data_IF_087829510822
#
_entry.id   IF_087829510822
#
_cell.length_a   1.000
_cell.length_b   1.000
_cell.length_c   1.000
_cell.angle_alpha   90.00
_cell.angle_beta   90.00
_cell.angle_gamma   90.00
#
_symmetry.space_group_name_H-M   'P 1'
#
loop_
_entity.id
_entity.type
_entity.pdbx_description
1 polymer ?
#
# COMPACT_ATOMS: atom_id res chain seq x y z
N UNK A 1 -3.22 -38.00 -25.05
CA UNK A 1 -3.38 -38.18 -26.45
C UNK A 1 -4.24 -38.98 -27.10
N UNK A 2 -3.81 -39.89 -26.26
CA UNK A 2 -4.72 -41.26 -26.75
C UNK A 2 -6.29 -41.25 -26.41
N UNK A 3 -6.69 -40.52 -25.45
CA UNK A 3 -8.76 -40.39 -25.30
C UNK A 3 -9.09 -39.28 -26.43
N UNK A 4 -8.37 -38.45 -26.66
CA UNK A 4 -8.61 -37.30 -27.26
C UNK A 4 -9.28 -38.09 -29.13
N UNK A 5 -7.99 -38.89 -29.31
CA UNK A 5 -7.99 -39.56 -30.61
C UNK A 5 -9.18 -40.79 -31.03
N UNK A 6 -10.18 -41.21 -29.50
CA UNK A 6 -11.12 -42.12 -29.61
C UNK A 6 -12.17 -41.46 -29.73
N UNK A 7 -12.28 -40.22 -29.40
CA UNK A 7 -13.46 -39.12 -29.00
C UNK A 7 -14.08 -38.37 -30.41
N UNK A 8 -12.73 -37.99 -31.20
CA UNK A 8 -12.54 -37.52 -32.86
C UNK A 8 -12.92 -38.89 -33.55
N UNK A 9 -13.41 -40.07 -33.43
CA UNK A 9 -13.37 -40.94 -33.93
C UNK A 9 -15.12 -41.36 -33.97
N UNK A 10 -15.45 -40.71 -33.02
CA UNK A 10 -16.95 -41.01 -32.61
C UNK A 10 -17.77 -40.14 -33.05
N UNK A 11 -17.24 -39.06 -33.84
CA UNK A 11 -17.97 -37.71 -34.15
C UNK A 11 -17.59 -37.77 -35.82
N UNK A 12 -17.12 -38.91 -36.57
CA UNK A 12 -17.54 -38.84 -37.72
C UNK A 12 -16.48 -37.12 -38.33
N UNK A 13 -15.81 -36.80 -37.98
CA UNK A 13 -15.02 -35.53 -38.56
C UNK A 13 -13.58 -36.38 -38.86
N UNK A 14 -13.39 -37.31 -39.07
CA UNK A 14 -12.07 -37.59 -39.62
C UNK A 14 -11.46 -37.94 -41.17
N UNK A 15 -12.81 -37.95 -41.70
CA UNK A 15 -12.35 -38.32 -43.40
C UNK A 15 -12.22 -36.36 -43.73
N UNK A 16 -12.39 -35.27 -43.18
CA UNK A 16 -11.87 -34.28 -44.03
C UNK A 16 -11.47 -33.21 -43.61
N UNK A 17 -10.75 -33.33 -42.87
CA UNK A 17 -9.72 -32.59 -42.11
C UNK A 17 -7.95 -32.98 -42.58
N UNK A 18 -6.99 -32.20 -43.49
CA UNK A 18 -5.74 -32.36 -43.86
C UNK A 18 -5.12 -31.85 -42.30
N UNK A 19 -3.75 -32.32 -42.40
CA UNK A 19 -3.27 -31.93 -41.11
C UNK A 19 -2.85 -30.80 -41.13
N UNK A 20 -2.56 -29.72 -41.67
CA UNK A 20 -3.13 -27.94 -41.57
C UNK A 20 -4.05 -27.95 -40.46
N UNK A 21 -5.46 -28.65 -40.87
CA UNK A 21 -6.63 -28.05 -40.10
C UNK A 21 -6.44 -28.54 -38.79
N UNK A 22 -5.76 -29.25 -38.92
CA UNK A 22 -5.73 -30.50 -37.00
C UNK A 22 -5.07 -29.47 -36.31
N UNK A 23 -3.69 -28.67 -37.03
CA UNK A 23 -2.79 -27.91 -36.18
C UNK A 23 -3.01 -26.40 -35.82
N UNK A 24 -4.20 -26.12 -36.80
CA UNK A 24 -5.07 -24.92 -36.56
C UNK A 24 -5.71 -25.09 -35.65
N UNK A 25 -6.96 -26.04 -35.49
CA UNK A 25 -7.47 -25.94 -34.44
C UNK A 25 -7.10 -26.29 -33.05
N UNK A 26 -6.16 -27.35 -33.44
CA UNK A 26 -5.15 -26.89 -32.00
C UNK A 26 -4.29 -25.99 -31.49
N UNK A 27 -4.37 -25.18 -32.33
CA UNK A 27 -3.64 -23.61 -31.87
C UNK A 27 -4.95 -22.91 -31.28
N UNK A 28 -5.74 -22.81 -32.03
CA UNK A 28 -6.87 -22.31 -31.54
C UNK A 28 -7.63 -22.53 -30.11
N UNK A 29 -7.67 -24.08 -29.44
CA UNK A 29 -7.91 -24.45 -28.65
C UNK A 29 -6.89 -24.43 -27.78
N UNK A 30 -5.51 -24.41 -27.84
CA UNK A 30 -4.53 -23.90 -27.42
C UNK A 30 -4.45 -22.32 -26.69
N UNK A 31 -4.94 -21.68 -27.77
CA UNK A 31 -4.75 -20.40 -27.55
C UNK A 31 -6.45 -20.12 -26.53
N UNK A 32 -7.48 -20.89 -27.12
CA UNK A 32 -8.60 -20.79 -26.07
C UNK A 32 -8.36 -20.85 -24.77
N UNK A 33 -7.87 -22.09 -24.32
CA UNK A 33 -7.51 -22.66 -22.89
C UNK A 33 -6.68 -21.69 -22.18
N UNK A 34 -5.42 -21.38 -23.21
CA UNK A 34 -4.84 -20.41 -22.69
C UNK A 34 -5.59 -18.84 -22.44
N UNK A 35 -6.55 -18.44 -23.31
CA UNK A 35 -7.25 -17.03 -22.80
C UNK A 35 -8.00 -17.56 -21.53
N UNK A 36 -8.57 -19.12 -21.63
CA UNK A 36 -9.51 -19.07 -20.41
C UNK A 36 -9.24 -19.18 -19.13
N UNK A 37 -7.73 -19.98 -19.12
CA UNK A 37 -6.48 -19.76 -17.92
C UNK A 37 -6.22 -18.33 -17.50
N UNK A 38 -6.08 -16.99 -18.44
CA UNK A 38 -5.70 -16.17 -18.14
C UNK A 38 -7.11 -14.77 -17.87
N UNK A 39 -7.95 -15.67 -18.06
CA UNK A 39 -9.35 -14.81 -17.47
C UNK A 39 -9.70 -14.91 -16.42
N UNK A 40 -9.36 -16.47 -15.63
CA UNK A 40 -9.35 -16.47 -14.40
C UNK A 40 -8.93 -16.40 -13.25
N UNK A 41 -7.09 -15.98 -13.74
CA UNK A 41 -6.60 -14.93 -12.53
C UNK A 41 -6.82 -13.78 -12.82
N UNK A 42 -7.66 -12.89 -13.40
CA UNK A 42 -7.86 -11.17 -12.94
C UNK A 42 -9.50 -11.58 -12.85
N UNK A 43 -10.16 -12.40 -12.04
CA UNK A 43 -11.08 -12.80 -12.04
C UNK A 43 -11.69 -12.58 -10.07
N UNK A 44 -10.81 -12.37 -9.48
CA UNK A 44 -10.68 -12.15 -8.03
C UNK A 44 -9.82 -11.17 -7.80
N UNK A 45 -10.01 -10.30 -6.90
CA UNK A 45 -9.50 -9.27 -6.16
C UNK A 45 -7.95 -10.53 -5.34
N UNK A 46 -6.67 -8.91 -5.20
CA UNK A 46 -5.48 -10.15 -4.83
C UNK A 46 -5.62 -10.24 -3.49
N UNK A 47 -6.10 -9.03 -2.44
CA UNK A 47 -7.28 -8.94 -1.49
C UNK A 47 -8.63 -8.82 -1.11
N UNK A 48 -9.18 -8.97 -0.60
CA UNK A 48 -10.78 -8.33 0.01
C UNK A 48 -10.80 -8.72 1.25
N UNK A 49 -11.62 -7.52 1.97
CA UNK A 49 -11.73 -7.36 3.66
C UNK A 49 -13.10 -6.95 3.81
N UNK A 50 -14.05 -7.49 3.99
CA UNK A 50 -15.20 -7.23 4.65
C UNK A 50 -15.86 -7.13 5.69
N UNK A 51 -15.92 -5.87 6.33
CA UNK A 51 -16.14 -5.43 7.70
C UNK A 51 -15.67 -6.28 9.04
N UNK A 52 -13.95 -6.00 8.71
CA UNK A 52 -12.89 -6.65 9.39
C UNK A 52 -13.21 -6.28 10.90
N UNK A 53 -13.35 -6.98 11.67
CA UNK A 53 -13.41 -6.62 13.22
C UNK A 53 -12.49 -7.50 13.86
N UNK A 54 -11.72 -6.37 14.88
CA UNK A 54 -10.81 -6.92 16.18
C UNK A 54 -10.60 -6.41 17.38
N UNK A 55 -11.02 -7.47 18.15
CA UNK A 55 -11.40 -6.68 20.52
C UNK A 55 -10.23 -7.53 20.29
N UNK A 56 -9.46 -7.23 21.27
CA UNK A 56 -8.21 -8.30 22.06
C UNK A 56 -9.04 -8.02 23.28
N UNK A 57 -8.34 -9.14 24.43
CA UNK A 57 -9.18 -9.34 25.18
C UNK A 57 -9.07 -8.57 26.33
N UNK A 58 -8.16 -7.39 26.61
CA UNK A 58 -8.11 -6.34 27.26
C UNK A 58 -9.45 -5.24 27.31
N UNK A 59 -10.18 -5.90 25.91
CA UNK A 59 -11.23 -4.84 25.33
C UNK A 59 -11.08 -4.06 24.04
N UNK A 60 -9.43 -3.82 23.91
CA UNK A 60 -9.06 -2.82 22.88
C UNK A 60 -9.62 -3.06 21.83
N UNK A 61 -10.01 -2.45 21.12
CA UNK A 61 -10.84 -2.67 19.16
C UNK A 61 -10.11 -2.04 18.51
N UNK A 62 -8.91 -2.92 18.05
CA UNK A 62 -8.37 -2.61 17.22
C UNK A 62 -8.78 -1.81 15.77
N UNK A 63 -9.52 -2.79 15.25
CA UNK A 63 -10.54 -2.75 14.24
C UNK A 63 -11.89 -2.90 14.04
N UNK A 64 -12.60 -1.94 13.73
CA UNK A 64 -13.80 -1.43 13.84
C UNK A 64 -14.80 -1.50 12.39
N UNK A 65 -14.52 -2.73 12.08
CA UNK A 65 -15.52 -3.23 10.91
C UNK A 65 -14.99 -2.27 9.33
N UNK A 66 -13.77 -2.53 9.21
CA UNK A 66 -12.40 -1.79 8.25
C UNK A 66 -13.37 -3.05 7.04
N UNK A 67 -13.22 -2.28 5.40
CA UNK A 67 -13.57 -2.54 4.34
C UNK A 67 -12.57 -2.11 3.31
N UNK A 68 -11.79 -3.57 2.69
CA UNK A 68 -10.59 -3.09 2.08
C UNK A 68 -10.57 -3.93 0.57
N UNK A 69 -10.56 -3.38 -0.62
CA UNK A 69 -9.94 -4.25 -1.95
C UNK A 69 -8.74 -3.88 -2.27
N UNK A 70 -8.17 -4.92 -2.72
CA UNK A 70 -6.51 -4.48 -3.57
C UNK A 70 -6.93 -5.43 -4.53
N UNK A 71 -6.63 -5.12 -5.91
CA UNK A 71 -6.74 -5.33 -7.17
C UNK A 71 -5.35 -6.52 -7.63
N UNK A 72 -5.96 -7.30 -8.31
CA UNK A 72 -4.86 -8.06 -8.68
C UNK A 72 -3.69 -7.40 -9.52
N UNK A 73 -1.99 -7.66 -9.19
CA UNK A 73 -1.27 -6.78 -9.94
C UNK A 73 -1.20 -5.47 -9.33
N UNK A 74 -1.79 -5.13 -8.60
CA UNK A 74 -1.47 -3.47 -7.66
C UNK A 74 -0.22 -3.13 -6.92
N UNK A 75 0.08 -2.28 -6.87
CA UNK A 75 1.31 -1.69 -5.80
C UNK A 75 0.26 -0.65 -4.75
N UNK A 76 -0.14 -0.93 -3.82
CA UNK A 76 -0.97 -0.14 -3.09
C UNK A 76 -0.19 -0.24 -1.71
N UNK A 77 -0.97 0.82 -1.32
CA UNK A 77 -0.05 1.38 0.08
C UNK A 77 -1.32 1.26 0.98
N UNK A 78 -0.93 1.03 3.13
CA UNK A 78 -2.10 1.00 3.79
C UNK A 78 -0.79 1.81 4.67
N UNK A 79 -1.62 2.98 4.87
CA UNK A 79 -0.89 4.03 5.22
C UNK A 79 -2.02 4.61 7.05
N UNK A 80 -1.22 5.14 7.88
CA UNK A 80 -1.81 5.54 8.74
C UNK A 80 -0.44 5.69 10.54
N UNK A 81 -1.26 6.26 11.25
CA UNK A 81 -0.11 6.81 12.64
C UNK A 81 0.12 5.20 13.25
N UNK A 82 1.03 5.45 14.30
CA UNK A 82 1.34 4.47 15.11
C UNK A 82 0.05 3.85 15.71
N UNK A 83 -0.47 2.67 15.85
CA UNK A 83 -1.48 2.61 16.85
C UNK A 83 -3.33 2.47 15.81
N UNK A 84 -2.70 2.93 14.73
CA UNK A 84 -4.18 2.97 13.38
C UNK A 84 -4.71 1.82 13.71
N UNK A 85 -3.88 0.83 13.39
CA UNK A 85 -4.82 -0.65 12.92
C UNK A 85 -4.26 -1.51 11.93
N UNK A 86 -2.67 -0.69 11.30
CA UNK A 86 -2.13 -1.54 10.31
C UNK A 86 -1.46 -2.67 10.23
N UNK A 87 -0.95 -2.71 11.77
CA UNK A 87 0.00 -4.29 11.73
C UNK A 87 -1.13 -5.47 12.32
N UNK A 88 -1.97 -4.74 12.98
CA UNK A 88 -3.35 -5.86 13.32
C UNK A 88 -4.03 -6.16 12.00
N UNK A 89 -3.93 -5.29 11.20
CA UNK A 89 -4.76 -6.07 9.93
C UNK A 89 -3.69 -7.06 9.22
N UNK A 90 -2.58 -6.38 8.76
CA UNK A 90 -1.75 -7.58 8.12
C UNK A 90 -1.68 -9.01 8.95
N UNK A 91 -1.51 -8.81 10.38
CA UNK A 91 -1.85 -10.02 11.62
C UNK A 91 -2.68 -11.04 11.05
N UNK A 92 -4.02 -10.25 10.68
CA UNK A 92 -5.44 -10.94 10.17
C UNK A 92 -4.85 -11.80 8.92
N UNK A 93 -4.71 -10.71 8.02
CA UNK A 93 -4.28 -11.44 6.53
C UNK A 93 -3.64 -12.19 6.55
N UNK A 94 -2.20 -12.48 7.64
CA UNK A 94 -1.47 -12.95 7.49
C UNK A 94 -1.63 -14.29 8.38
N UNK A 95 -3.05 -14.47 9.39
CA UNK A 95 -3.71 -15.35 10.28
C UNK A 95 -2.66 -15.91 11.35
N UNK A 96 -2.20 -14.35 11.73
CA UNK A 96 -0.97 -14.40 12.73
C UNK A 96 -2.18 -14.04 13.94
N UNK A 97 -2.63 -13.10 13.32
CA UNK A 97 -3.69 -12.75 15.06
C UNK A 97 -5.29 -12.84 14.74
N UNK A 98 -6.46 -13.52 15.26
CA UNK A 98 -7.76 -14.00 14.89
C UNK A 98 -8.41 -13.23 14.94
N UNK A 99 -9.31 -12.82 13.84
CA UNK A 99 -10.37 -11.44 13.87
C UNK A 99 -11.33 -12.04 15.03
N UNK A 100 -11.88 -11.04 15.18
CA UNK A 100 -12.98 -11.61 15.92
C UNK A 100 -14.32 -10.97 15.00
N UNK A 101 -14.57 -10.15 14.10
CA UNK A 101 -15.86 -10.71 12.98
C UNK A 101 -15.27 -10.14 11.43
N UNK A 102 -16.14 -10.39 10.49
CA UNK A 102 -15.71 -9.92 9.38
C UNK A 102 -14.91 -11.07 8.23
N UNK A 103 -15.07 -11.01 7.13
CA UNK A 103 -14.12 -11.69 6.44
C UNK A 103 -13.08 -11.14 5.53
N UNK A 104 -12.26 -12.03 5.58
CA UNK A 104 -10.60 -11.93 4.30
C UNK A 104 -10.65 -12.85 3.63
N UNK A 105 -10.42 -12.54 2.13
CA UNK A 105 -9.98 -13.16 1.43
C UNK A 105 -9.01 -12.95 0.06
N UNK A 106 -8.40 -13.85 -0.25
CA UNK A 106 -6.77 -13.67 -0.79
C UNK A 106 -7.16 -14.42 -2.30
N UNK A 107 -7.19 -14.09 -3.31
CA UNK A 107 -7.25 -14.48 -4.58
C UNK A 107 -8.45 -15.16 -4.69
N UNK A 108 -9.60 -15.39 -3.85
CA UNK A 108 -10.85 -15.54 -3.74
C UNK A 108 -10.65 -16.53 -2.76
N UNK A 109 -9.24 -17.08 -2.28
CA UNK A 109 -9.42 -18.01 -0.78
C UNK A 109 -9.76 -17.45 0.16
N UNK A 110 -10.77 -17.66 1.30
CA UNK A 110 -11.11 -17.26 1.91
C UNK A 110 -10.10 -17.86 3.21
N UNK A 111 -9.74 -17.33 4.27
CA UNK A 111 -8.51 -17.39 5.14
C UNK A 111 -8.74 -18.05 6.33
N UNK A 112 -10.16 -18.65 6.34
CA UNK A 112 -10.69 -19.27 7.55
C UNK A 112 -11.22 -20.64 6.98
N UNK A 113 -11.56 -20.92 5.45
CA UNK A 113 -12.04 -22.26 5.16
C UNK A 113 -10.84 -22.66 4.37
N UNK A 114 -10.20 -21.38 2.97
CA UNK A 114 -9.47 -21.87 3.01
C UNK A 114 -7.71 -21.78 2.74
N UNK A 115 -7.44 -22.11 3.83
CA UNK A 115 -5.79 -21.33 4.83
C UNK A 115 -4.85 -21.62 4.35
N UNK A 116 -4.44 -22.74 3.61
CA UNK A 116 -3.23 -23.55 2.42
C UNK A 116 -3.20 -22.40 1.63
N UNK A 117 -4.57 -22.59 0.98
CA UNK A 117 -4.12 -22.19 -0.73
C UNK A 117 -4.23 -20.41 -0.13
N UNK A 118 -4.59 -19.55 0.58
CA UNK A 118 -4.62 -18.38 1.11
C UNK A 118 -3.02 -18.06 1.38
N UNK A 119 -2.57 -19.01 2.45
CA UNK A 119 -1.25 -18.72 2.78
C UNK A 119 -0.47 -19.31 1.42
N UNK A 120 -0.28 -20.03 0.72
CA UNK A 120 0.53 -20.09 -0.74
C UNK A 120 0.56 -18.96 -1.97
N UNK A 121 -0.75 -18.29 -1.63
CA UNK A 121 -0.45 -16.94 -2.17
C UNK A 121 0.39 -15.52 -1.64
N UNK A 122 0.64 -15.50 -0.46
CA UNK A 122 1.20 -14.47 0.21
C UNK A 122 2.76 -14.50 0.75
N UNK A 123 3.24 -13.94 0.41
CA UNK A 123 4.99 -13.76 0.99
C UNK A 123 4.87 -12.49 1.86
N UNK A 124 5.59 -12.64 2.77
CA UNK A 124 5.35 -11.77 4.04
C UNK A 124 6.95 -11.59 4.90
N UNK A 125 7.26 -9.11 4.35
CA UNK A 125 8.36 -9.20 4.92
C UNK A 125 7.74 -8.67 6.31
N UNK A 126 7.92 -9.17 7.66
CA UNK A 126 7.32 -7.90 8.90
C UNK A 126 9.07 -6.80 8.77
N UNK A 127 8.35 -5.52 9.73
CA UNK A 127 9.17 -5.12 10.56
C UNK A 127 10.50 -5.57 11.06
N UNK A 128 10.46 -6.40 12.02
CA UNK A 128 11.34 -7.08 12.74
C UNK A 128 11.91 -8.11 11.81
N UNK A 129 13.53 -8.29 12.25
CA UNK A 129 13.51 -9.54 11.80
C UNK A 129 13.58 -11.18 12.10
N UNK A 130 12.99 -11.94 12.20
CA UNK A 130 12.38 -12.80 12.62
C UNK A 130 13.18 -14.36 11.95
N UNK A 131 14.15 -14.63 11.61
CA UNK A 131 14.82 -15.66 11.34
C UNK A 131 16.12 -16.05 12.46
N UNK A 132 16.37 -16.91 12.22
CA UNK A 132 17.49 -17.67 13.20
C UNK A 132 19.24 -16.90 12.54
N UNK A 133 19.50 -16.28 13.48
CA UNK A 133 20.59 -15.43 13.05
C UNK A 133 22.02 -16.19 12.89
N UNK A 134 21.96 -17.31 13.43
CA UNK A 134 23.17 -17.96 13.43
C UNK A 134 23.11 -19.24 12.12
N UNK A 135 22.00 -18.78 11.40
CA UNK A 135 21.88 -20.05 9.93
C UNK A 135 22.55 -18.91 9.11
N UNK A 136 23.30 -19.87 8.10
CA UNK A 136 23.62 -19.09 6.83
C UNK A 136 22.69 -18.49 5.92
N UNK A 137 22.93 -17.54 5.14
CA UNK A 137 21.99 -16.69 4.17
C UNK A 137 21.59 -17.87 3.11
N UNK A 138 22.22 -19.06 2.72
CA UNK A 138 21.51 -19.46 1.29
C UNK A 138 20.45 -20.70 2.63
N UNK A 139 20.63 -20.89 3.47
CA UNK A 139 20.08 -22.35 4.59
C UNK A 139 18.86 -21.36 4.68
N UNK A 140 18.41 -19.96 5.10
CA UNK A 140 17.18 -19.51 5.58
C UNK A 140 16.24 -19.35 4.55
N UNK A 141 16.80 -18.95 3.39
CA UNK A 141 16.24 -18.85 2.22
C UNK A 141 15.71 -19.96 1.57
N UNK A 142 16.39 -21.21 1.22
CA UNK A 142 16.02 -23.03 1.42
C UNK A 142 15.36 -23.40 1.98
N UNK A 143 15.70 -23.30 3.57
CA UNK A 143 14.38 -23.53 4.32
C UNK A 143 12.64 -23.22 4.08
N UNK A 144 13.18 -21.93 3.96
CA UNK A 144 11.69 -20.95 3.91
C UNK A 144 10.78 -21.97 2.62
N UNK A 145 11.63 -22.06 1.47
CA UNK A 145 11.09 -22.66 0.25
C UNK A 145 10.28 -23.80 0.87
N UNK A 146 11.27 -24.80 1.27
CA UNK A 146 11.00 -26.23 1.93
C UNK A 146 9.24 -25.90 2.98
N UNK A 147 8.83 -24.90 3.97
CA UNK A 147 7.93 -24.75 4.73
C UNK A 147 6.73 -24.55 3.53
N UNK A 148 7.03 -23.57 2.65
CA UNK A 148 6.04 -23.71 1.46
C UNK A 148 5.97 -25.36 0.17
N UNK A 149 6.39 -25.77 0.80
CA UNK A 149 6.53 -27.58 0.27
C UNK A 149 7.01 -27.41 -1.26
N UNK A 150 8.42 -26.68 -1.11
CA UNK A 150 9.03 -26.87 -2.54
C UNK A 150 10.12 -27.53 -2.27
N UNK A 151 10.14 -28.51 -3.01
CA UNK A 151 11.59 -29.91 -3.23
C UNK A 151 13.19 -28.81 -3.53
N UNK A 152 13.41 -29.49 -2.65
CA UNK A 152 14.46 -28.99 -2.13
C UNK A 152 15.49 -28.39 -3.49
N UNK A 153 16.03 -28.80 -4.40
CA UNK A 153 16.38 -28.50 -5.36
C UNK A 153 15.62 -27.54 -6.32
N UNK A 154 13.94 -27.00 -6.24
CA UNK A 154 13.61 -25.60 -6.91
C UNK A 154 14.09 -24.70 -5.73
N UNK A 155 13.74 -25.15 -4.64
CA UNK A 155 14.12 -24.11 -3.10
C UNK A 155 15.63 -23.43 -3.64
N UNK A 156 16.38 -24.18 -3.99
CA UNK A 156 17.91 -24.29 -4.05
C UNK A 156 18.23 -22.96 -5.16
N UNK A 157 17.27 -23.56 -6.62
CA UNK A 157 17.51 -22.56 -7.50
C UNK A 157 16.69 -21.28 -7.70
N UNK A 158 15.83 -21.41 -6.84
CA UNK A 158 15.22 -19.73 -6.63
C UNK A 158 15.38 -19.07 -5.39
N UNK A 159 16.12 -19.89 -4.24
CA UNK A 159 17.24 -18.79 -3.79
C UNK A 159 18.00 -18.53 -4.24
N UNK A 160 19.00 -19.17 -5.15
CA UNK A 160 20.00 -19.12 -6.14
C UNK A 160 19.19 -17.15 -6.77
N UNK A 161 18.34 -17.42 -7.66
CA UNK A 161 17.99 -16.33 -8.36
C UNK A 161 17.63 -14.76 -7.05
N UNK A 162 16.68 -15.49 -6.25
CA UNK A 162 16.29 -14.21 -4.92
C UNK A 162 17.91 -13.70 -4.80
N UNK A 163 18.78 -14.22 -4.17
CA UNK A 163 19.56 -13.71 -3.91
C UNK A 163 20.81 -13.17 -4.58
N UNK A 164 20.49 -13.60 -5.92
CA UNK A 164 22.08 -12.90 -6.83
C UNK A 164 21.22 -10.98 -7.39
N UNK A 165 19.77 -11.43 -7.16
CA UNK A 165 18.84 -10.26 -7.44
C UNK A 165 18.77 -9.33 -6.88
N UNK A 166 19.31 -9.51 -5.27
CA UNK A 166 19.28 -8.68 -4.16
C UNK A 166 20.76 -8.49 -3.56
N UNK A 167 21.56 -8.74 -4.12
CA UNK A 167 23.34 -8.72 -4.14
C UNK A 167 23.66 -9.27 -2.54
N UNK A 168 23.13 -10.43 -2.67
CA UNK A 168 23.53 -11.61 -1.48
C UNK A 168 23.91 -12.35 -1.88
N UNK A 169 23.77 -12.92 -3.21
CA UNK A 169 24.85 -14.58 -3.18
C UNK A 169 25.84 -14.81 -3.07
N UNK A 170 27.09 -13.58 -3.06
CA UNK A 170 28.64 -13.63 -2.50
C UNK A 170 28.21 -13.62 -1.18
N UNK A 171 27.39 -13.44 -0.09
CA UNK A 171 27.64 -13.62 1.09
C UNK A 171 26.31 -15.04 1.38
N UNK A 172 26.17 -16.20 0.85
CA UNK A 172 25.34 -17.25 0.37
C UNK A 172 25.72 -18.11 1.71
N UNK A 173 27.51 -17.79 1.73
CA UNK A 173 28.40 -19.23 3.08
C UNK A 173 27.99 -18.43 4.25
N UNK A 174 27.38 -17.06 4.83
CA UNK A 174 27.70 -16.62 5.74
C UNK A 174 26.99 -16.40 6.66
N UNK A 175 27.16 -16.34 7.87
CA UNK A 175 26.19 -16.64 8.96
C UNK A 175 25.18 -15.48 8.92
N UNK A 176 24.07 -15.61 9.10
CA UNK A 176 23.09 -14.09 8.62
C UNK A 176 23.41 -12.93 9.99
N UNK A 177 23.73 -12.89 11.00
CA UNK A 177 23.77 -12.74 12.03
C UNK A 177 25.13 -11.52 11.65
N UNK A 178 26.17 -11.76 10.63
CA UNK A 178 27.57 -10.81 10.01
C UNK A 178 26.54 -9.96 9.24
N UNK A 179 25.30 -9.47 8.73
CA UNK A 179 25.17 -9.46 7.92
C UNK A 179 25.04 -7.59 8.24
N UNK A 180 24.91 -6.36 7.69
CA UNK A 180 24.55 -5.38 7.91
C UNK A 180 22.89 -5.07 8.18
N UNK A 181 22.62 -4.32 8.18
CA UNK A 181 20.55 -3.85 8.63
C UNK A 181 20.04 -4.19 7.41
N UNK A 182 21.18 -3.57 6.25
CA UNK A 182 20.69 -3.41 4.98
C UNK A 182 20.58 -4.99 4.68
N UNK A 183 21.36 -5.53 4.59
CA UNK A 183 21.64 -6.63 3.93
C UNK A 183 20.67 -7.94 4.37
N UNK A 184 20.31 -7.66 5.54
CA UNK A 184 19.49 -8.60 6.70
C UNK A 184 17.84 -8.26 6.11
N UNK A 185 17.42 -6.68 5.97
CA UNK A 185 16.23 -6.49 5.02
C UNK A 185 16.09 -7.19 3.91
N UNK A 186 17.33 -7.22 3.00
CA UNK A 186 16.97 -7.60 1.49
C UNK A 186 16.66 -9.29 1.45
N UNK A 187 17.73 -9.63 2.68
CA UNK A 187 17.64 -11.37 2.84
C UNK A 187 16.15 -11.83 3.10
N UNK A 188 15.75 -11.12 4.28
CA UNK A 188 13.90 -10.84 3.97
C UNK A 188 13.14 -11.13 2.89
N UNK A 189 13.42 -10.11 2.61
CA UNK A 189 12.43 -10.02 0.99
C UNK A 189 13.33 -11.39 0.04
N UNK A 190 14.57 -12.10 -0.05
CA UNK A 190 14.69 -12.71 -1.06
C UNK A 190 13.67 -14.23 -0.31
N UNK A 191 14.08 -14.19 0.91
CA UNK A 191 12.83 -15.05 1.76
C UNK A 191 11.16 -15.11 1.54
N UNK A 192 11.01 -13.73 1.46
CA UNK A 192 9.61 -13.75 1.25
C UNK A 192 9.29 -13.85 0.04
N UNK A 193 10.23 -13.75 -1.05
CA UNK A 193 9.75 -14.24 -2.72
C UNK A 193 9.87 -16.25 -3.04
N UNK A 194 10.77 -16.69 -2.53
CA UNK A 194 11.31 -17.87 -2.55
C UNK A 194 10.46 -19.24 -3.15
N UNK A 195 9.17 -18.87 -2.52
CA UNK A 195 7.84 -19.22 -3.12
C UNK A 195 6.68 -18.68 -4.50
N UNK A 196 7.33 -17.97 -4.66
CA UNK A 196 6.81 -17.41 -5.71
C UNK A 196 5.52 -16.86 -5.42
N UNK A 197 5.16 -16.03 -4.59
CA UNK A 197 3.90 -15.54 -3.93
C UNK A 197 3.31 -14.87 -4.94
N UNK A 198 1.68 -14.64 -5.22
CA UNK A 198 0.83 -13.56 -6.03
C UNK A 198 0.97 -12.40 -5.40
N UNK A 199 0.88 -12.46 -4.35
CA UNK A 199 0.80 -11.18 -3.19
C UNK A 199 2.07 -11.48 -2.01
N UNK A 200 2.48 -9.77 -2.03
CA UNK A 200 3.85 -9.33 -1.41
C UNK A 200 3.08 -8.21 -0.69
N UNK A 201 3.14 -8.66 1.08
CA UNK A 201 3.06 -7.68 2.35
C UNK A 201 4.29 -7.27 2.61
N UNK A 202 4.36 -5.95 2.94
CA UNK A 202 5.97 -5.18 3.59
C UNK A 202 5.24 -4.52 4.35
N UNK A 203 5.71 -4.82 5.46
CA UNK A 203 4.99 -4.04 6.35
C UNK A 203 6.91 -3.19 6.85
N UNK A 204 6.49 -1.86 6.42
CA UNK A 204 7.93 -1.40 6.52
C UNK A 204 9.31 -1.21 6.24
N UNK A 205 9.34 -2.09 4.90
CA UNK A 205 10.47 -2.84 4.40
C UNK A 205 11.57 -1.65 4.82
N UNK A 206 11.62 -0.34 4.47
CA UNK A 206 12.98 0.54 4.27
C UNK A 206 12.97 1.16 5.26
N UNK A 207 12.30 1.43 6.57
CA UNK A 207 12.79 1.52 8.13
C UNK A 207 14.50 1.10 8.53
N UNK A 208 15.26 2.18 9.21
CA UNK A 208 16.63 2.43 9.27
C UNK A 208 17.35 1.96 8.37
N UNK A 209 17.17 2.13 6.89
CA UNK A 209 17.92 1.73 5.80
C UNK A 209 18.48 3.49 5.31
N UNK A 210 19.48 3.34 4.65
CA UNK A 210 20.47 5.09 4.13
C UNK A 210 19.33 4.65 2.55
N UNK A 211 19.43 6.39 2.47
CA UNK A 211 18.84 6.66 0.59
C UNK A 211 19.17 5.48 -0.14
N UNK A 212 20.24 5.28 -0.64
CA UNK A 212 20.90 4.79 -1.26
C UNK A 212 20.23 3.24 -2.10
N UNK A 213 20.22 2.34 -0.51
CA UNK A 213 19.81 1.50 -0.49
C UNK A 213 18.32 1.09 -0.43
N UNK A 214 17.80 2.11 0.45
CA UNK A 214 16.30 2.27 -0.12
C UNK A 214 15.79 2.48 -1.65
N UNK A 215 16.38 3.40 -2.39
CA UNK A 215 16.18 3.40 -3.66
C UNK A 215 15.84 2.49 -4.38
N UNK A 216 17.91 1.88 -4.55
CA UNK A 216 17.82 0.34 -4.88
C UNK A 216 16.57 -0.84 -4.63
N UNK A 217 16.23 -0.83 -3.35
CA UNK A 217 14.92 -1.52 -3.24
C UNK A 217 13.59 -1.63 -3.48
N UNK A 218 13.57 -0.33 -3.65
CA UNK A 218 12.56 0.38 -4.51
C UNK A 218 12.42 0.47 -6.28
N UNK A 219 13.28 0.35 -6.61
CA UNK A 219 13.39 -0.16 -8.05
C UNK A 219 13.47 -1.80 -8.21
N UNK A 220 13.83 -2.20 -7.13
CA UNK A 220 13.76 -4.26 -7.32
C UNK A 220 12.37 -4.51 -7.10
N UNK A 221 11.28 -3.74 -6.20
CA UNK A 221 9.81 -4.05 -5.43
C UNK A 221 9.36 -3.47 -6.97
N UNK A 222 9.58 -2.37 -7.83
CA UNK A 222 8.76 -1.88 -9.22
C UNK A 222 9.38 -3.10 -9.99
N UNK A 223 10.41 -3.82 -10.19
CA UNK A 223 10.56 -4.86 -11.08
C UNK A 223 9.91 -6.33 -10.66
N UNK A 224 9.64 -6.59 -10.00
CA UNK A 224 8.64 -7.55 -8.86
C UNK A 224 7.13 -7.27 -8.98
N UNK A 225 6.80 -6.17 -8.68
CA UNK A 225 5.53 -5.64 -9.28
C UNK A 225 5.39 -6.13 -10.68
N UNK A 226 6.10 -5.42 -12.09
CA UNK A 226 5.83 -5.56 -13.10
C UNK A 226 5.78 -6.92 -13.97
N UNK A 227 6.28 -7.43 -12.71
CA UNK A 227 6.24 -9.11 -13.65
C UNK A 227 4.65 -9.88 -12.96
N UNK A 228 4.13 -9.01 -12.49
CA UNK A 228 2.53 -9.29 -12.17
C UNK A 228 2.75 -9.65 -10.48
N UNK A 229 3.31 -9.64 -9.87
CA UNK A 229 3.31 -9.76 -8.12
C UNK A 229 2.40 -8.66 -7.67
N UNK A 230 1.36 -8.97 -6.92
CA UNK A 230 0.51 -7.37 -6.23
C UNK A 230 1.36 -6.99 -5.00
N UNK A 231 1.46 -5.93 -4.70
CA UNK A 231 2.05 -5.57 -3.52
C UNK A 231 1.61 -4.67 -2.38
N UNK A 232 1.15 -4.95 -0.97
CA UNK A 232 1.31 -4.12 -0.23
C UNK A 232 2.12 -3.88 0.91
N UNK A 233 2.40 -2.20 0.97
CA UNK A 233 3.31 -2.08 1.63
C UNK A 233 2.68 -0.86 2.50
N UNK A 234 3.23 -1.42 4.13
CA UNK A 234 3.19 -0.39 5.04
C UNK A 234 4.12 0.75 4.87
N UNK A 235 4.17 1.76 5.28
CA UNK A 235 5.51 2.95 5.49
C UNK A 235 4.75 4.26 6.36
N UNK A 236 5.78 4.40 6.83
CA UNK A 236 5.18 6.38 7.33
C UNK A 236 6.31 7.46 6.51
N UNK A 237 7.24 6.52 5.96
CA UNK A 237 7.79 7.17 4.78
C UNK A 237 6.80 7.88 3.66
N UNK A 238 5.89 8.71 3.87
CA UNK A 238 5.17 9.01 2.50
C UNK A 238 5.75 9.04 1.37
N UNK A 239 6.89 9.39 0.79
CA UNK A 239 7.56 9.37 -0.52
C UNK A 239 7.66 7.86 -0.99
N UNK A 240 7.68 7.35 -0.01
CA UNK A 240 8.02 5.63 -0.57
C UNK A 240 6.60 5.17 -1.22
N UNK A 241 5.46 5.63 -0.38
CA UNK A 241 3.69 5.69 -0.69
C UNK A 241 3.93 6.30 -2.14
N UNK A 242 4.51 7.83 -2.39
CA UNK A 242 3.70 8.32 -3.61
C UNK A 242 4.96 7.68 -4.75
N UNK A 243 5.85 7.63 -4.89
CA UNK A 243 6.95 6.37 -5.49
C UNK A 243 6.12 5.34 -6.17
N UNK A 244 5.60 4.76 -5.08
CA UNK A 244 5.79 3.33 -5.87
C UNK A 244 3.83 2.92 -5.99
N UNK A 245 3.32 3.29 -5.01
CA UNK A 245 2.06 2.96 -4.91
C UNK A 245 1.23 3.69 -6.17
N UNK A 246 0.11 3.05 -6.58
CA UNK A 246 -0.79 3.39 -7.19
C UNK A 246 -2.35 3.57 -6.37
N UNK A 247 -2.39 2.90 -5.70
CA UNK A 247 -3.57 3.27 -4.57
C UNK A 247 -3.03 2.75 -3.37
N UNK A 248 -4.23 4.21 -2.34
CA UNK A 248 -3.61 3.71 -1.14
C UNK A 248 -5.28 3.97 -0.28
N UNK A 249 -4.67 3.45 0.90
CA UNK A 249 -5.77 3.39 2.00
C UNK A 249 -4.78 4.10 3.15
N UNK A 250 -6.01 4.66 3.84
CA UNK A 250 -5.60 5.80 4.99
C UNK A 250 -6.17 4.85 6.25
N UNK A 251 -5.52 4.29 7.07
CA UNK A 251 -6.21 3.72 8.43
C UNK A 251 -5.96 4.47 9.44
N UNK A 252 -7.17 4.96 10.28
CA UNK A 252 -6.98 5.58 11.68
C UNK A 252 -8.11 5.06 12.44
N UNK A 253 -7.53 4.80 14.08
CA UNK A 253 -8.34 4.67 14.89
C UNK A 253 -9.22 3.41 15.29
N UNK A 254 -8.94 2.45 13.77
CA UNK A 254 -9.29 1.33 13.26
C UNK A 254 -10.60 1.64 12.52
N UNK A 255 -10.25 2.84 11.86
CA UNK A 255 -11.51 2.88 10.45
C UNK A 255 -10.10 2.98 9.36
N UNK A 256 -10.90 2.67 8.25
CA UNK A 256 -10.64 3.18 6.55
C UNK A 256 -11.21 4.44 6.86
N UNK A 257 -10.27 5.89 6.96
CA UNK A 257 -10.63 7.15 6.04
C UNK A 257 -10.52 7.52 4.60
N UNK A 258 -9.74 6.86 4.21
CA UNK A 258 -9.32 7.26 2.68
C UNK A 258 -8.89 5.93 2.00
N UNK A 259 -10.44 5.51 0.66
CA UNK A 259 -9.41 4.61 -0.08
C UNK A 259 -9.62 5.16 -1.36
N UNK A 260 -8.47 5.43 -1.92
CA UNK A 260 -8.33 5.54 -3.70
C UNK A 260 -7.07 5.49 -4.20
N UNK A 261 -6.75 5.88 -5.38
CA UNK A 261 -5.54 6.04 -6.10
C UNK A 261 -4.96 7.56 -5.26
N UNK A 262 -3.44 7.19 -5.54
CA UNK A 262 -2.63 8.21 -5.46
C UNK A 262 -2.72 9.44 -5.84
N UNK A 263 -3.29 9.39 -7.21
CA UNK A 263 -3.27 10.54 -8.35
C UNK A 263 -4.78 11.35 -7.65
N UNK A 264 -5.61 10.67 -7.03
CA UNK A 264 -7.11 10.79 -7.02
C UNK A 264 -6.87 11.82 -5.15
N UNK A 265 -6.04 11.37 -4.48
CA UNK A 265 -5.63 11.97 -3.26
C UNK A 265 -4.82 12.87 -3.20
N UNK A 266 -3.47 13.12 -4.59
CA UNK A 266 -2.74 14.40 -4.43
C UNK A 266 -3.61 14.89 -5.07
N UNK A 267 -4.64 15.13 -5.68
CA UNK A 267 -5.80 15.99 -6.14
C UNK A 267 -6.73 16.51 -5.60
N UNK A 268 -6.85 16.20 -4.26
CA UNK A 268 -7.44 17.04 -3.23
C UNK A 268 -6.18 17.73 -2.65
N UNK A 269 -5.37 18.13 -2.64
CA UNK A 269 -4.56 18.91 -1.92
C UNK A 269 -5.38 20.34 -2.68
N UNK A 270 -5.66 21.26 -1.63
CA UNK A 270 -6.46 22.53 -2.31
C UNK A 270 -5.03 23.83 -2.37
N UNK A 271 -4.28 23.74 -1.89
CA UNK A 271 -3.01 24.21 -1.32
C UNK A 271 -2.18 23.76 -1.68
N UNK A 272 -0.83 24.61 -2.12
CA UNK A 272 0.59 23.98 -1.95
C UNK A 272 1.25 25.35 -2.03
N UNK A 273 2.23 24.34 -0.70
CA UNK A 273 3.33 26.10 0.08
C UNK A 273 4.76 25.03 -0.82
N UNK A 274 4.88 26.67 -1.84
CA UNK A 274 6.15 26.54 -2.34
C UNK A 274 7.29 27.33 -1.55
N UNK A 275 8.67 27.23 -1.54
CA UNK A 275 9.87 27.74 -0.93
C UNK A 275 10.37 28.27 -2.41
N UNK A 276 10.65 29.71 -2.25
CA UNK A 276 11.37 30.25 -3.85
C UNK A 276 12.38 30.89 -3.25
N UNK A 277 13.91 30.43 -3.26
CA UNK A 277 15.53 31.83 -3.32
C UNK A 277 15.80 32.43 -4.19
N UNK A 278 15.46 33.60 -3.63
CA UNK A 278 15.49 34.62 -4.57
C UNK A 278 16.93 35.23 -4.50
N UNK A 279 17.09 35.99 -5.66
CA UNK A 279 18.43 36.51 -6.07
C UNK A 279 18.51 38.07 -5.35
N UNK A 280 17.15 38.90 -5.02
CA UNK A 280 17.39 40.37 -4.63
C UNK A 280 17.57 39.90 -2.94
N UNK A 281 17.91 40.91 -2.36
CA UNK A 281 17.75 40.68 -0.63
C UNK A 281 15.92 41.30 -0.22
N UNK A 282 15.43 41.04 0.14
CA UNK A 282 14.29 41.69 0.42
C UNK A 282 13.76 42.16 1.66
N UNK A 283 13.45 43.28 2.09
CA UNK A 283 13.44 43.76 3.36
C UNK A 283 12.48 44.02 3.98
N UNK A 284 10.67 43.33 3.86
CA UNK A 284 10.16 43.74 4.45
C UNK A 284 8.28 44.44 2.93
N UNK A 285 8.61 44.94 2.12
CA UNK A 285 7.51 45.75 1.91
C UNK A 285 7.01 44.70 -0.17
N UNK A 286 7.08 42.82 0.06
CA UNK A 286 6.35 42.16 -1.04
C UNK A 286 5.50 42.15 -0.60
N UNK A 287 4.49 42.64 -1.62
CA UNK A 287 3.26 41.96 -1.89
C UNK A 287 2.71 41.64 -2.94
N UNK A 288 2.35 40.23 -2.38
CA UNK A 288 1.53 39.17 -3.83
C UNK A 288 0.10 38.97 -3.50
N UNK A 289 -0.45 39.57 -4.77
CA UNK A 289 -1.68 39.93 -5.03
C UNK A 289 -2.59 38.79 -4.98
N UNK A 290 -3.28 38.05 -3.61
CA UNK A 290 -3.93 36.85 -4.14
C UNK A 290 -3.31 35.86 -3.57
N UNK A 291 -2.09 35.61 -3.21
CA UNK A 291 -1.01 34.69 -2.41
C UNK A 291 -0.86 35.13 -0.66
N UNK A 292 -0.74 34.32 -0.08
CA UNK A 292 -0.30 34.19 0.85
C UNK A 292 1.45 34.40 0.89
N UNK A 293 1.81 34.90 1.44
CA UNK A 293 3.72 35.06 1.24
C UNK A 293 4.09 35.36 2.80
N UNK A 294 5.16 34.51 3.18
CA UNK A 294 5.82 34.50 4.59
C UNK A 294 7.46 34.46 4.23
N UNK A 295 8.10 35.79 4.85
CA UNK A 295 9.43 36.22 4.42
C UNK A 295 10.10 34.88 5.64
N UNK A 296 10.84 34.09 4.68
CA UNK A 296 12.21 33.36 5.53
C UNK A 296 12.91 33.62 6.32
N UNK A 297 13.92 34.66 5.05
CA UNK A 297 15.05 35.38 5.57
C UNK A 297 15.27 36.12 4.18
N UNK A 298 16.22 36.82 4.45
CA UNK A 298 16.46 38.28 3.20
C UNK A 298 16.52 37.37 1.66
N UNK A 299 17.03 35.92 1.26
CA UNK A 299 17.11 35.52 -0.11
C UNK A 299 15.85 34.53 -0.12
N UNK A 300 14.97 34.59 0.79
CA UNK A 300 14.16 33.10 1.09
C UNK A 300 12.38 33.12 1.38
N UNK A 301 11.24 33.15 0.09
CA UNK A 301 10.27 33.26 0.61
C UNK A 301 9.34 31.95 0.48
N UNK A 302 8.59 32.45 1.44
CA UNK A 302 7.53 31.05 1.69
C UNK A 302 6.23 31.38 0.94
N UNK A 303 5.65 30.62 -0.50
CA UNK A 303 4.39 31.66 -0.84
C UNK A 303 3.35 29.96 -0.65
N UNK A 304 2.06 30.38 -0.61
CA UNK A 304 1.14 29.51 -0.68
C UNK A 304 -0.25 29.52 -1.89
N UNK A 305 0.16 28.80 -2.80
CA UNK A 305 -0.14 28.58 -4.09
C UNK A 305 -1.62 27.80 -3.71
N UNK A 306 -3.06 28.24 -4.04
CA UNK A 306 -4.21 27.72 -4.30
C UNK A 306 -4.64 27.48 -5.61
N UNK A 307 -5.38 26.36 -5.81
CA UNK A 307 -5.99 25.06 -7.20
C UNK A 307 -5.96 26.09 -7.96
N UNK A 308 -7.02 27.55 -7.63
CA UNK A 308 -7.27 27.87 -8.63
C UNK A 308 -6.10 29.65 -9.46
N UNK A 309 -5.19 29.16 -8.75
CA UNK A 309 -3.83 30.28 -8.89
C UNK A 309 -3.16 29.07 -9.45
N UNK A 310 -1.97 30.17 -10.31
CA UNK A 310 -1.01 29.57 -11.32
C UNK A 310 0.11 30.02 -11.12
N UNK A 311 0.94 29.15 -11.34
CA UNK A 311 2.54 29.55 -11.29
C UNK A 311 3.13 30.77 -11.66
N UNK A 312 2.35 30.86 -13.30
CA UNK A 312 2.63 31.71 -14.10
C UNK A 312 2.49 33.26 -13.44
N UNK A 313 1.31 33.30 -12.90
CA UNK A 313 0.42 34.04 -12.01
C UNK A 313 1.44 34.94 -10.74
N UNK A 314 1.78 33.49 -10.33
CA UNK A 314 3.37 34.18 -9.08
C UNK A 314 4.58 34.62 -9.85
N UNK A 315 4.89 34.52 -10.71
CA UNK A 315 6.60 34.64 -11.08
C UNK A 315 6.37 36.14 -11.78
N UNK A 316 5.09 36.10 -12.48
CA UNK A 316 4.86 37.38 -13.18
C UNK A 316 4.56 38.81 -12.82
N UNK A 317 4.05 38.56 -10.82
CA UNK A 317 3.77 39.43 -10.16
C UNK A 317 4.95 39.41 -8.91
N UNK A 318 6.28 38.47 -9.62
CA UNK A 318 7.34 38.36 -8.33
C UNK A 318 8.50 39.70 -9.53
N UNK A 319 8.22 39.31 -11.08
CA UNK A 319 8.70 40.03 -11.76
C UNK A 319 8.86 41.74 -11.97
N UNK A 320 7.26 41.74 -11.99
CA UNK A 320 6.82 43.15 -12.10
C UNK A 320 7.35 43.86 -10.78
N UNK A 321 7.85 42.87 -9.77
CA UNK A 321 8.48 43.69 -8.04
C UNK A 321 9.98 43.24 -8.57
N UNK A 322 10.29 42.90 -9.53
CA UNK A 322 11.77 42.97 -10.15
C UNK A 322 12.74 42.16 -8.74
N UNK A 323 11.86 40.72 -8.63
CA UNK A 323 12.20 39.91 -7.78
C UNK A 323 12.84 38.84 -8.81
N UNK A 324 13.65 38.14 -8.65
CA UNK A 324 14.08 37.08 -9.75
C UNK A 324 14.48 35.57 -8.83
N UNK A 325 13.48 34.46 -9.04
CA UNK A 325 13.26 33.67 -8.23
C UNK A 325 14.68 32.76 -9.11
N UNK A 326 15.40 32.04 -8.06
CA UNK A 326 16.35 31.43 -8.43
C UNK A 326 16.44 29.90 -8.51
N UNK A 327 15.61 29.26 -7.54
CA UNK A 327 14.90 28.08 -7.02
C UNK A 327 13.98 28.10 -6.63
N UNK A 328 13.28 26.85 -6.76
CA UNK A 328 11.39 26.63 -6.29
C UNK A 328 11.82 25.28 -5.77
N UNK A 329 11.20 24.47 -4.38
CA UNK A 329 10.70 23.76 -4.16
C UNK A 329 9.27 23.73 -3.39
N UNK A 330 9.02 22.23 -3.06
CA UNK A 330 7.96 22.28 -2.23
C UNK A 330 8.29 22.49 -0.77
N UNK A 331 7.38 22.95 -0.29
CA UNK A 331 8.07 22.71 1.41
C UNK A 331 7.73 21.79 2.00
N UNK A 332 6.73 20.73 1.52
CA UNK A 332 6.43 19.31 2.49
C UNK A 332 6.36 18.87 1.25
N UNK A 333 6.53 17.63 1.37
CA UNK A 333 5.63 16.26 1.02
C UNK A 333 4.18 16.72 0.27
N UNK A 334 3.48 16.74 -0.61
CA UNK A 334 2.20 16.62 -1.11
C UNK A 334 1.50 15.52 -0.55
N UNK A 335 1.82 14.46 -0.12
CA UNK A 335 1.35 13.43 0.52
C UNK A 335 1.33 13.32 1.93
N UNK A 336 2.49 13.96 2.98
CA UNK A 336 2.50 14.72 4.06
C UNK A 336 1.55 15.93 4.97
N UNK A 337 1.27 16.24 3.48
CA UNK A 337 0.51 17.83 3.64
C UNK A 337 -1.05 16.88 3.70
N UNK A 338 -1.58 16.37 2.66
CA UNK A 338 -2.53 15.50 2.41
C UNK A 338 -2.87 14.73 3.84
N UNK A 339 -1.91 13.44 4.54
CA UNK A 339 -2.29 13.21 5.26
C UNK A 339 -2.88 13.87 6.59
N UNK A 340 -1.68 14.56 6.97
CA UNK A 340 -2.11 15.32 7.89
C UNK A 340 -4.12 15.94 7.91
N UNK A 341 -4.05 16.69 6.90
CA UNK A 341 -5.26 17.79 6.53
C UNK A 341 -6.23 16.22 6.73
N UNK A 342 -6.54 14.58 6.19
CA UNK A 342 -7.26 13.85 6.42
C UNK A 342 -7.46 13.56 8.10
N UNK A 343 -6.38 13.37 8.80
CA UNK A 343 -6.29 12.74 10.16
C UNK A 343 -7.27 14.01 10.60
N UNK A 344 -6.99 15.45 10.49
CA UNK A 344 -7.26 16.66 11.23
C UNK A 344 -9.40 17.03 10.95
N UNK A 345 -9.27 16.36 10.04
CA UNK A 345 -11.01 16.71 9.37
C UNK A 345 -11.56 16.16 10.83
N UNK A 346 -12.61 17.26 10.71
CA UNK A 346 -13.70 16.93 12.18
C UNK A 346 -14.59 15.85 11.43
N UNK A 347 -14.51 14.54 12.57
CA UNK A 347 -15.80 13.49 12.43
C UNK A 347 -16.80 14.30 11.76
N UNK A 348 -17.92 13.91 10.55
CA UNK A 348 -18.57 14.34 9.96
C UNK A 348 -20.17 13.88 10.15
N UNK A 349 -19.80 13.36 11.52
CA UNK A 349 -20.99 11.96 12.35
C UNK A 349 -21.45 12.81 13.56
N UNK A 350 -20.73 13.96 14.05
CA UNK A 350 -20.98 14.73 15.71
C UNK A 350 -22.01 15.64 14.46
N UNK A 351 -22.42 16.17 14.00
CA UNK A 351 -23.18 17.59 13.30
C UNK A 351 -25.25 16.82 13.53
N UNK A 352 -25.49 16.16 13.79
CA UNK A 352 -27.26 15.73 13.48
C UNK A 352 -27.88 15.81 14.86
N UNK A 353 -27.66 16.04 16.16
CA UNK A 353 -28.18 15.73 17.16
C UNK A 353 -28.33 16.70 18.00
N UNK A 354 -28.30 18.09 17.32
CA UNK A 354 -28.36 18.99 18.71
C UNK A 354 -29.17 20.81 17.79
N UNK A 355 -29.97 20.12 17.18
CA UNK A 355 -31.54 21.18 16.42
C UNK A 355 -32.57 20.68 16.68
N UNK A 356 -32.59 19.72 17.69
CA UNK A 356 -34.24 19.24 18.06
C UNK A 356 -34.49 19.29 19.64
N UNK A 357 -34.20 20.18 20.36
CA UNK A 357 -34.66 20.52 21.86
C UNK A 357 -34.93 21.49 22.40
N UNK A 358 -35.60 22.79 21.50
CA UNK A 358 -35.18 24.16 22.23
C UNK A 358 -37.17 24.72 20.77
N UNK A 359 -38.08 23.75 21.77
CA UNK A 359 -39.70 24.44 21.67
C UNK A 359 -40.63 23.81 22.88
N UNK A 360 -40.42 24.70 23.84
CA UNK A 360 -41.98 24.13 24.58
C UNK A 360 -41.85 24.61 25.46
N UNK A 361 -41.44 25.08 26.31
CA UNK A 361 -41.95 26.17 27.85
C UNK A 361 -42.20 27.53 28.10
N UNK A 362 -42.84 28.08 27.34
CA UNK A 362 -43.89 29.12 28.50
C UNK A 362 -45.36 29.13 28.71
N UNK A 363 -45.44 28.64 30.00
CA UNK A 363 -46.57 29.32 30.59
C UNK A 363 -47.04 29.30 31.82
N UNK A 364 -46.94 30.00 32.54
CA UNK A 364 -48.11 29.31 34.32
C UNK A 364 -47.24 29.52 35.21
N UNK A 365 -47.25 30.25 35.98
CA UNK A 365 -47.81 31.06 36.88
C UNK A 365 -47.79 30.51 38.60
N UNK A 366 -47.01 31.22 39.47
CA UNK A 366 -47.22 31.66 40.64
C UNK A 366 -47.81 30.18 41.98
N UNK A 367 -47.01 30.72 42.63
CA UNK A 367 -47.33 30.86 44.63
C UNK A 367 -47.19 29.07 45.15
N UNK A 368 -46.04 29.46 46.33
CA UNK A 368 -46.49 30.37 47.28
C UNK A 368 -45.91 29.72 48.65
N UNK A 369 -44.71 30.14 49.35
CA UNK A 369 -44.83 30.03 50.65
C UNK A 369 -44.35 28.84 51.36
N UNK A 370 -43.54 28.20 52.38
CA UNK A 370 -44.02 28.32 53.48
C UNK A 370 -42.46 26.95 54.00
N UNK A 371 -41.36 27.58 54.55
CA UNK A 371 -41.18 27.51 56.04
C UNK A 371 -40.94 26.10 56.57
N UNK A 372 -39.61 26.08 57.55
CA UNK A 372 -39.49 24.96 58.57
C UNK A 372 -39.31 23.58 58.54
N UNK A 373 -38.48 23.20 58.90
CA UNK A 373 -37.48 22.62 60.32
C UNK A 373 -36.41 21.97 59.69
#
# INVERSE_FOLDING_TARGET
MIHVHLLLRQWGFYDRIDSFGVFHLFRHIAYWSYSLLMTDEHRFAALEINGLEKTYKNGFQALKGISLKVETGDFFALLGPNGAGKSTTIGVICSLVSKTAGHVSIFGHNIDTHFTEAKQCIGVVPQEFNFNQFEKVLDIVVTQGGYYGLPHRVALERAEKYLRLLDLWDMRGMISRTLSGGMKRRLMIARALVHEPKLLILDEPTAGVDIELRRSMWEFLEKVNATGTTIILTTHYLEEAESLCRNIAIIDAGNIIENTSMKALLRKLTREVFVLDIKESITSDLQLSGFVLRLMDEHCIEVEVDQHQTLNQLFNQLAEQGVTVTSMRNKANRLEEMFVSVLNAPDASETNDSEASDSNINSSTTQTKGAAV
#
